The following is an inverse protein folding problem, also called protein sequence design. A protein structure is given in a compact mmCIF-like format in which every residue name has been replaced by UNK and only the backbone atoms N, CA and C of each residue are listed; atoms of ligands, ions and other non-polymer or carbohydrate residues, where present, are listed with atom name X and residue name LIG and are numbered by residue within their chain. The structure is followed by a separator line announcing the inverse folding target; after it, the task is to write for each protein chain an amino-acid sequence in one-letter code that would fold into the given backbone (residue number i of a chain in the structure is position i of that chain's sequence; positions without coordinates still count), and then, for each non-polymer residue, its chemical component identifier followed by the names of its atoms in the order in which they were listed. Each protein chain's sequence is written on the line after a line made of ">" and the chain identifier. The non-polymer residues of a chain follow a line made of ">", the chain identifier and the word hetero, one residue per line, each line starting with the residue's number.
data_IF_607593320011
#
_entry.id   IF_607593320011
#
_cell.length_a   1.000
_cell.length_b   1.000
_cell.length_c   1.000
_cell.angle_alpha   90.00
_cell.angle_beta   90.00
_cell.angle_gamma   90.00
#
_symmetry.space_group_name_H-M   'P 1'
#
loop_
_entity.id
_entity.type
_entity.pdbx_description
1 polymer ?
#
# COMPACT_ATOMS: atom_id res chain seq x y z
N UNK A 1 49.05 -27.20 -5.23
CA UNK A 1 48.62 -27.07 -3.88
C UNK A 1 49.44 -25.09 -3.73
N UNK A 2 48.60 -24.29 -3.34
CA UNK A 2 49.31 -22.69 -2.78
C UNK A 2 49.05 -22.18 -3.96
N UNK A 3 48.80 -20.62 -3.85
CA UNK A 3 48.45 -19.66 -2.63
C UNK A 3 47.72 -18.68 -3.00
N UNK A 4 46.54 -18.45 -1.97
CA UNK A 4 45.15 -17.02 -1.97
C UNK A 4 45.95 -16.32 -2.22
N UNK A 5 45.89 -15.27 -3.13
CA UNK A 5 45.99 -13.80 -2.93
C UNK A 5 44.98 -13.33 -2.44
N UNK A 6 45.67 -12.61 -0.82
CA UNK A 6 44.62 -11.87 -0.19
C UNK A 6 44.81 -10.46 -0.59
N UNK A 7 43.74 -9.75 -0.91
CA UNK A 7 43.83 -8.18 -1.07
C UNK A 7 42.74 -7.58 0.23
N UNK A 8 43.68 -6.98 1.17
CA UNK A 8 42.68 -6.47 2.02
C UNK A 8 42.25 -4.79 1.59
N UNK A 9 41.31 -4.48 1.90
CA UNK A 9 41.18 -3.05 1.60
C UNK A 9 40.16 -2.27 3.00
N UNK A 10 41.14 -1.36 3.03
CA UNK A 10 41.28 -1.02 4.06
C UNK A 10 39.80 0.19 4.39
N UNK A 11 39.76 0.26 5.80
CA UNK A 11 38.46 1.23 6.42
C UNK A 11 38.73 2.35 6.45
N UNK A 12 37.82 3.41 5.89
CA UNK A 12 37.66 4.89 6.13
C UNK A 12 36.07 5.27 6.35
N UNK A 13 36.25 5.42 7.44
CA UNK A 13 35.00 6.01 8.14
C UNK A 13 34.86 7.64 8.39
N UNK A 14 34.18 8.57 7.57
CA UNK A 14 34.33 9.83 7.87
C UNK A 14 33.04 10.22 9.03
N UNK A 15 32.53 10.56 9.88
CA UNK A 15 31.77 11.45 10.71
C UNK A 15 32.25 12.83 10.37
N UNK A 16 31.04 13.29 10.06
CA UNK A 16 30.78 14.75 9.60
C UNK A 16 29.90 15.07 10.89
N UNK A 17 30.18 15.30 12.37
CA UNK A 17 29.40 15.81 13.34
C UNK A 17 28.93 17.60 13.09
N UNK A 18 28.10 18.11 12.65
CA UNK A 18 28.17 19.92 12.52
C UNK A 18 26.96 20.12 13.80
N UNK A 19 27.17 20.65 14.76
CA UNK A 19 26.47 20.79 15.48
C UNK A 19 26.39 22.38 15.61
N UNK A 20 24.82 22.70 15.73
CA UNK A 20 24.28 24.00 15.23
C UNK A 20 23.33 24.41 16.26
N UNK A 21 24.28 25.58 17.33
CA UNK A 21 24.07 26.31 18.75
C UNK A 21 22.55 27.38 18.45
N UNK A 22 21.50 26.82 18.55
CA UNK A 22 20.35 28.35 19.06
C UNK A 22 19.94 28.37 20.16
N UNK A 23 20.58 29.60 21.09
CA UNK A 23 20.28 29.83 22.13
C UNK A 23 19.25 30.47 22.37
N UNK A 24 17.76 30.52 22.70
CA UNK A 24 17.26 32.34 23.06
C UNK A 24 15.68 31.71 23.08
N UNK A 25 15.33 30.98 24.81
CA UNK A 25 13.76 31.30 24.82
C UNK A 25 13.16 32.40 25.11
N UNK A 26 12.01 32.17 25.34
CA UNK A 26 11.15 33.16 26.24
C UNK A 26 9.72 32.31 26.03
N UNK A 27 9.01 31.86 27.66
CA UNK A 27 8.23 31.29 28.41
C UNK A 27 6.84 32.20 28.12
N UNK A 28 5.89 32.13 27.58
CA UNK A 28 4.78 32.92 28.02
C UNK A 28 3.37 31.70 28.47
N UNK A 29 3.25 31.04 29.54
CA UNK A 29 2.32 30.58 29.55
C UNK A 29 1.22 31.45 29.78
N UNK A 30 0.25 31.29 28.89
CA UNK A 30 -1.46 31.86 28.94
C UNK A 30 -2.55 30.52 28.99
N UNK A 31 -2.96 30.10 30.41
CA UNK A 31 -4.32 29.30 30.47
C UNK A 31 -5.19 30.19 29.86
N UNK A 32 -6.05 30.26 29.48
CA UNK A 32 -7.32 31.02 29.39
C UNK A 32 -8.28 29.56 28.51
N UNK A 33 -9.70 29.04 29.30
CA UNK A 33 -10.27 28.30 29.22
C UNK A 33 -11.72 29.46 28.22
N UNK A 34 -12.36 28.43 27.28
CA UNK A 34 -13.64 28.60 27.40
C UNK A 34 -14.29 29.92 26.48
N UNK A 35 -14.75 30.21 25.22
CA UNK A 35 -16.30 29.75 24.87
C UNK A 35 -16.05 29.99 23.67
N UNK A 36 -17.05 29.34 22.91
CA UNK A 36 -17.74 29.49 21.10
C UNK A 36 -18.32 30.90 20.92
N UNK A 37 -18.55 31.03 19.62
CA UNK A 37 -19.21 31.00 18.84
C UNK A 37 -18.67 30.44 17.19
N UNK A 38 -19.57 29.90 16.62
CA UNK A 38 -20.19 29.22 15.26
C UNK A 38 -20.38 30.57 14.36
N UNK A 39 -20.17 30.41 13.31
CA UNK A 39 -20.37 31.33 12.00
C UNK A 39 -19.03 31.12 10.93
N UNK A 40 -18.92 30.82 9.62
CA UNK A 40 -19.74 30.35 8.47
C UNK A 40 -18.71 30.03 7.55
N UNK A 41 -18.84 29.29 6.54
CA UNK A 41 -18.91 28.81 5.21
C UNK A 41 -17.50 28.76 4.75
N UNK A 42 -17.38 27.14 4.37
CA UNK A 42 -16.08 26.77 3.26
C UNK A 42 -16.43 25.81 2.74
N UNK A 43 -17.21 25.30 1.93
CA UNK A 43 -17.71 23.96 1.08
C UNK A 43 -16.16 23.37 0.67
N UNK A 44 -15.54 22.83 1.57
CA UNK A 44 -14.82 21.34 0.97
C UNK A 44 -15.77 20.00 0.87
N UNK A 45 -15.43 20.14 -0.62
CA UNK A 45 -15.87 18.62 -0.89
C UNK A 45 -15.57 17.71 -0.08
N UNK A 46 -15.68 17.40 1.00
CA UNK A 46 -15.16 15.88 1.79
C UNK A 46 -15.46 14.70 0.79
N UNK A 47 -14.55 14.14 -0.04
CA UNK A 47 -15.24 12.45 -1.04
C UNK A 47 -15.06 11.65 0.79
N UNK A 48 -15.81 10.62 0.67
CA UNK A 48 -16.35 10.04 1.35
C UNK A 48 -15.10 9.58 2.15
N UNK A 49 -14.67 9.67 3.02
CA UNK A 49 -13.79 8.87 4.19
C UNK A 49 -14.34 7.60 4.62
N UNK A 50 -14.33 6.47 3.99
CA UNK A 50 -14.87 4.91 4.02
C UNK A 50 -13.73 4.83 5.33
N UNK A 51 -14.71 4.15 6.65
CA UNK A 51 -14.04 4.24 7.61
C UNK A 51 -13.52 2.71 7.56
N UNK A 52 -12.04 2.45 7.60
CA UNK A 52 -11.30 1.69 7.05
C UNK A 52 -11.27 0.61 8.51
N UNK A 53 -11.22 -0.54 8.49
CA UNK A 53 -10.90 -1.60 9.23
C UNK A 53 -9.86 -1.54 10.37
N UNK A 54 -9.89 -1.35 11.75
CA UNK A 54 -8.57 -1.77 12.20
C UNK A 54 -7.67 -2.68 12.41
N UNK A 55 -6.26 -2.41 11.24
CA UNK A 55 -5.65 -3.45 10.98
C UNK A 55 -4.84 -3.94 12.04
N UNK A 56 -4.10 -5.28 12.17
CA UNK A 56 -3.81 -5.68 13.22
C UNK A 56 -2.14 -5.63 13.11
N UNK A 57 -1.20 -5.49 13.76
CA UNK A 57 0.22 -4.91 13.85
C UNK A 57 1.07 -5.41 13.32
N UNK A 58 0.86 -6.83 12.34
CA UNK A 58 1.84 -7.41 11.89
C UNK A 58 1.16 -7.34 9.98
N UNK A 59 0.90 -6.53 9.59
CA UNK A 59 0.36 -6.41 8.19
C UNK A 59 -0.09 -7.17 7.30
N UNK A 60 -0.75 -7.80 8.13
CA UNK A 60 -1.94 -9.39 7.28
C UNK A 60 -2.96 -8.67 6.94
N UNK A 61 -3.72 -8.71 5.65
CA UNK A 61 -4.49 -8.94 4.84
C UNK A 61 -5.59 -9.33 5.50
N UNK A 62 -6.96 -8.85 6.00
CA UNK A 62 -7.77 -9.36 6.58
C UNK A 62 -9.08 -9.33 5.39
N UNK A 63 -9.21 -10.50 4.60
CA UNK A 63 -10.48 -10.49 3.49
C UNK A 63 -11.74 -10.58 3.93
N UNK A 64 -12.67 -9.38 4.18
CA UNK A 64 -13.89 -9.65 4.97
C UNK A 64 -14.47 -10.68 3.71
N UNK A 65 -15.40 -11.60 3.77
CA UNK A 65 -16.08 -11.92 2.57
C UNK A 65 -17.19 -11.63 2.14
N UNK A 66 -17.44 -11.16 3.18
CA UNK A 66 -19.51 -10.06 3.19
C UNK A 66 -19.21 -8.87 3.21
N UNK A 67 -19.92 -8.17 2.42
CA UNK A 67 -19.63 -6.61 2.82
C UNK A 67 -20.10 -6.12 1.76
N UNK A 68 -20.23 -4.62 2.01
CA UNK A 68 -20.65 -3.42 0.59
C UNK A 68 -19.78 -3.63 -0.25
N UNK A 69 -20.40 -4.00 -1.62
CA UNK A 69 -19.25 -3.39 -2.58
C UNK A 69 -18.41 -2.40 -2.67
N UNK A 70 -17.06 -2.27 -2.69
CA UNK A 70 -16.52 -1.20 -2.65
C UNK A 70 -16.73 -0.65 -3.86
N UNK A 71 -16.49 0.55 -4.36
CA UNK A 71 -17.01 1.13 -5.98
C UNK A 71 -16.87 0.56 -7.17
N UNK A 72 -16.11 -0.96 -7.58
CA UNK A 72 -15.60 -1.68 -8.24
C UNK A 72 -16.71 -1.53 -9.69
N UNK A 73 -17.30 -1.38 -9.30
CA UNK A 73 -18.47 -1.17 -10.80
C UNK A 73 -18.44 0.72 -11.49
N UNK A 74 -18.23 1.67 -10.02
CA UNK A 74 -17.90 2.88 -10.50
C UNK A 74 -16.99 3.09 -11.19
N UNK A 75 -15.69 2.28 -10.76
CA UNK A 75 -13.92 2.67 -10.72
C UNK A 75 -14.20 2.27 -12.50
N UNK A 76 -14.47 0.86 -12.67
CA UNK A 76 -14.30 0.21 -14.21
C UNK A 76 -15.30 1.28 -15.17
N UNK A 77 -16.56 1.72 -15.07
CA UNK A 77 -16.83 2.96 -15.62
C UNK A 77 -16.06 4.31 -16.23
N UNK A 78 -15.27 4.57 -14.85
CA UNK A 78 -14.06 5.33 -15.13
C UNK A 78 -12.98 4.89 -16.06
N UNK A 79 -12.59 4.08 -15.42
CA UNK A 79 -11.55 3.20 -16.60
C UNK A 79 -11.36 3.08 -18.21
N UNK A 80 -13.03 2.88 -18.37
CA UNK A 80 -13.63 2.78 -19.42
C UNK A 80 -13.40 4.22 -20.57
N UNK A 81 -13.12 5.08 -20.20
CA UNK A 81 -12.90 6.34 -20.25
C UNK A 81 -11.80 6.79 -20.56
N UNK A 82 -10.85 6.61 -19.69
CA UNK A 82 -9.55 7.68 -19.48
C UNK A 82 -8.55 6.00 -18.70
N UNK A 83 -7.55 5.62 -19.02
CA UNK A 83 -6.73 4.73 -18.31
C UNK A 83 -5.58 5.52 -17.21
N UNK A 84 -5.76 7.18 -17.45
CA UNK A 84 -4.95 8.04 -15.84
C UNK A 84 -5.90 8.27 -14.98
N UNK A 85 -7.58 8.07 -15.32
CA UNK A 85 -7.88 8.31 -13.77
C UNK A 85 -7.93 7.25 -12.66
N UNK A 86 -7.96 7.49 -11.59
CA UNK A 86 -7.51 7.46 -9.92
C UNK A 86 -8.70 6.66 -9.87
N UNK A 87 -7.80 5.47 -9.38
CA UNK A 87 -8.86 4.32 -8.85
C UNK A 87 -8.82 4.58 -7.10
N UNK A 88 -7.52 4.52 -6.78
CA UNK A 88 -7.18 4.91 -5.42
C UNK A 88 -5.46 5.23 -4.81
N UNK A 89 -5.89 5.88 -3.88
CA UNK A 89 -4.40 6.78 -3.35
C UNK A 89 -3.78 6.19 -1.98
N UNK A 90 -3.04 5.88 -1.36
CA UNK A 90 -2.21 4.76 -0.46
C UNK A 90 -1.25 6.22 -0.03
N UNK A 91 -0.82 6.40 1.43
CA UNK A 91 0.32 7.00 2.10
C UNK A 91 0.47 6.13 2.61
N UNK A 92 2.09 5.76 1.87
CA UNK A 92 2.97 4.59 2.16
C UNK A 92 4.13 5.45 3.23
N UNK A 93 4.71 4.68 4.19
CA UNK A 93 5.65 4.82 4.70
C UNK A 93 7.10 5.18 3.98
N UNK A 94 7.04 4.21 3.68
CA UNK A 94 8.27 3.81 2.24
C UNK A 94 8.51 5.19 0.96
N UNK A 95 7.65 5.08 0.44
CA UNK A 95 7.35 5.78 -0.86
C UNK A 95 6.80 7.01 -0.53
N UNK A 96 5.70 7.60 0.30
CA UNK A 96 4.93 8.51 0.34
C UNK A 96 3.79 8.23 -0.24
N UNK A 97 3.13 8.81 -1.21
CA UNK A 97 1.95 8.71 -2.22
C UNK A 97 2.52 7.77 -2.97
N UNK A 98 1.27 6.38 -3.00
CA UNK A 98 1.37 5.54 -4.21
C UNK A 98 -0.53 5.93 -4.36
N UNK A 99 -0.31 5.64 -5.79
CA UNK A 99 -1.58 5.76 -6.51
C UNK A 99 -1.76 4.13 -7.69
N UNK A 100 -2.94 3.85 -7.19
CA UNK A 100 -3.67 2.47 -8.19
C UNK A 100 -4.53 3.60 -9.31
N UNK A 101 -3.96 3.49 -10.51
CA UNK A 101 -4.90 4.41 -11.60
C UNK A 101 -5.60 2.98 -12.71
N UNK A 102 -6.62 3.55 -13.48
CA UNK A 102 -6.86 2.34 -14.20
C UNK A 102 -6.06 1.76 -14.94
N UNK A 103 -5.16 2.62 -15.77
CA UNK A 103 -3.75 1.98 -16.72
C UNK A 103 -4.32 1.49 -17.50
N UNK A 104 -3.00 0.52 -18.26
CA UNK A 104 -3.37 -0.19 -19.58
C UNK A 104 -3.56 -1.43 -18.92
N UNK A 105 -3.48 -2.64 -20.49
CA UNK A 105 -2.79 -4.44 -20.31
C UNK A 105 -1.44 -3.95 -19.69
N UNK A 106 -0.38 -3.74 -19.46
CA UNK A 106 0.72 -3.68 -19.03
C UNK A 106 0.45 -3.01 -17.19
N UNK A 107 -0.04 -1.99 -16.87
CA UNK A 107 0.12 -2.02 -15.72
C UNK A 107 -0.86 -1.33 -15.13
N UNK A 108 -1.49 -0.98 -13.81
CA UNK A 108 -2.25 -0.33 -13.02
C UNK A 108 -3.59 -1.74 -13.20
N UNK A 109 -4.93 -0.79 -12.63
CA UNK A 109 -6.37 -1.45 -12.81
C UNK A 109 -6.38 -3.09 -13.44
N UNK A 110 -6.27 -2.03 -14.88
CA UNK A 110 -6.47 -3.08 -15.79
C UNK A 110 -5.60 -3.83 -16.28
N UNK A 111 -4.39 -4.15 -15.94
CA UNK A 111 -3.53 -4.91 -15.96
C UNK A 111 -4.17 -6.02 -14.79
N UNK A 112 -4.41 -5.63 -13.88
CA UNK A 112 -4.54 -6.56 -12.15
C UNK A 112 -5.69 -7.27 -12.69
N UNK A 113 -7.10 -6.75 -13.83
CA UNK A 113 -8.41 -7.28 -13.91
C UNK A 113 -7.91 -8.56 -15.12
N UNK A 114 -6.98 -7.69 -16.13
CA UNK A 114 -7.13 -8.57 -17.37
C UNK A 114 -5.82 -10.15 -16.76
N UNK A 115 -5.11 -9.86 -16.10
CA UNK A 115 -4.13 -10.84 -15.68
C UNK A 115 -4.13 -11.71 -14.66
N UNK A 116 -5.36 -11.13 -13.48
CA UNK A 116 -5.34 -11.66 -12.14
C UNK A 116 -6.34 -11.71 -11.53
N UNK A 117 -7.47 -11.48 -12.16
CA UNK A 117 -9.38 -11.42 -11.53
C UNK A 117 -9.10 -12.89 -11.43
N UNK A 118 -8.87 -13.84 -12.04
CA UNK A 118 -9.34 -15.64 -11.67
C UNK A 118 -8.84 -15.50 -10.90
N UNK A 119 -6.93 -15.35 -10.59
CA UNK A 119 -6.11 -15.53 -9.28
C UNK A 119 -7.00 -15.24 -7.69
N UNK A 120 -7.57 -13.81 -8.34
CA UNK A 120 -8.52 -13.27 -6.87
C UNK A 120 -9.52 -13.80 -6.44
N UNK A 121 -10.50 -14.42 -7.67
CA UNK A 121 -11.42 -15.26 -7.85
C UNK A 121 -11.37 -16.14 -7.46
N UNK A 122 -10.18 -17.14 -7.81
CA UNK A 122 -10.17 -18.49 -6.59
C UNK A 122 -9.61 -18.22 -5.34
N UNK A 123 -8.49 -17.00 -4.84
CA UNK A 123 -8.62 -17.02 -3.75
C UNK A 123 -10.04 -16.85 -2.57
N UNK A 124 -10.93 -16.35 -3.53
CA UNK A 124 -12.59 -16.09 -2.51
C UNK A 124 -12.77 -18.02 -2.51
N UNK A 125 -12.67 -18.10 -3.39
CA UNK A 125 -13.34 -19.64 -3.78
C UNK A 125 -14.68 -19.85 -4.33
N UNK A 126 -15.48 -18.95 -4.33
CA UNK A 126 -16.56 -18.34 -4.71
C UNK A 126 -18.03 -18.51 -2.74
N UNK A 127 -17.14 -18.33 -1.99
CA UNK A 127 -16.93 -17.97 -0.43
C UNK A 127 -17.83 -16.60 -0.18
N UNK A 128 -18.90 -16.10 0.06
CA UNK A 128 -19.18 -15.27 0.46
C UNK A 128 -19.77 -14.22 -0.46
N UNK A 129 -20.51 -12.62 -0.14
CA UNK A 129 -20.47 -11.84 -1.40
C UNK A 129 -19.37 -11.41 -2.02
N UNK A 130 -18.51 -11.02 -1.48
CA UNK A 130 -16.98 -9.91 -1.76
C UNK A 130 -16.86 -10.23 -3.78
N UNK A 131 -16.31 -9.61 -3.83
CA UNK A 131 -15.92 -9.77 -5.47
C UNK A 131 -14.43 -9.77 -5.69
N UNK A 132 -13.78 -9.90 -6.44
CA UNK A 132 -12.41 -9.73 -6.70
C UNK A 132 -11.46 -8.81 -6.87
N UNK A 133 -12.47 -7.36 -6.74
CA UNK A 133 -11.31 -6.24 -6.89
C UNK A 133 -11.41 -5.15 -5.47
N UNK A 134 -12.60 -6.22 -5.07
CA UNK A 134 -12.64 -5.87 -3.69
C UNK A 134 -11.67 -6.05 -2.64
N UNK A 135 -11.42 -7.53 -2.78
CA UNK A 135 -10.80 -8.26 -2.41
C UNK A 135 -9.24 -7.62 -2.90
N UNK A 136 -8.75 -7.81 -3.66
CA UNK A 136 -7.24 -6.67 -4.36
C UNK A 136 -7.49 -5.88 -3.77
N UNK A 137 -8.23 -4.32 -3.59
CA UNK A 137 -8.23 -3.54 -3.24
C UNK A 137 -7.68 -3.38 -1.76
N UNK A 138 -8.52 -4.23 -1.28
CA UNK A 138 -7.82 -4.19 0.42
C UNK A 138 -6.64 -5.16 0.73
N UNK A 139 -6.04 -5.90 -0.23
CA UNK A 139 -4.90 -6.53 0.12
C UNK A 139 -3.70 -5.34 -0.58
N UNK A 140 -3.71 -4.58 -1.46
CA UNK A 140 -3.10 -3.77 -2.05
C UNK A 140 -2.99 -2.48 -1.03
N UNK A 141 -3.86 -1.93 -0.22
CA UNK A 141 -3.75 -0.98 0.30
C UNK A 141 -3.21 -1.14 2.18
N UNK A 142 -3.21 -2.72 2.65
CA UNK A 142 -2.99 -3.04 3.22
C UNK A 142 -1.24 -3.19 3.41
N UNK A 143 -0.75 -4.23 1.84
CA UNK A 143 0.41 -4.40 1.75
C UNK A 143 1.08 -3.14 1.73
N UNK A 144 0.50 -1.97 1.20
CA UNK A 144 1.22 -0.49 0.69
C UNK A 144 1.56 -0.03 2.17
N UNK A 145 0.32 0.19 2.92
CA UNK A 145 0.04 1.34 4.21
C UNK A 145 0.45 0.19 5.69
N UNK A 146 0.95 -1.27 5.35
CA UNK A 146 1.52 -2.10 6.51
C UNK A 146 1.98 -3.04 5.76
N UNK A 147 3.12 -2.98 4.97
CA UNK A 147 3.63 -4.13 4.56
C UNK A 147 3.87 -5.21 5.45
N UNK A 148 4.35 -6.59 5.54
CA UNK A 148 5.34 -7.50 6.28
C UNK A 148 6.95 -6.87 6.18
N UNK A 149 6.76 -6.58 8.10
CA UNK A 149 8.39 -6.93 7.79
C UNK A 149 9.78 -6.93 6.47
N UNK A 150 10.31 -6.32 6.23
CA UNK A 150 11.47 -6.51 5.46
C UNK A 150 11.07 -5.77 4.19
N UNK A 151 9.60 -5.52 4.15
CA UNK A 151 9.30 -4.58 2.94
C UNK A 151 9.29 -3.43 2.70
N UNK A 152 9.31 -2.26 1.75
CA UNK A 152 8.90 -2.76 0.25
C UNK A 152 10.62 -3.73 -0.01
N UNK A 153 10.64 -4.52 -0.68
CA UNK A 153 12.16 -4.56 -1.16
C UNK A 153 12.60 -3.79 -2.85
N UNK A 154 13.50 -3.89 -3.61
CA UNK A 154 13.70 -3.65 -4.78
C UNK A 154 13.49 -4.66 -5.68
N UNK A 155 12.97 -4.56 -6.68
CA UNK A 155 12.37 -5.60 -7.66
C UNK A 155 13.17 -5.58 -9.35
N UNK A 156 14.03 -4.65 -8.78
CA UNK A 156 14.98 -4.56 -9.86
C UNK A 156 13.78 -3.32 -10.99
N UNK A 157 14.75 -2.92 -12.00
CA UNK A 157 14.16 -2.01 -13.11
C UNK A 157 13.72 -0.80 -12.78
N UNK A 158 13.91 0.11 -11.39
CA UNK A 158 13.00 0.93 -10.91
C UNK A 158 11.72 0.09 -10.05
N UNK A 159 11.58 -0.99 -9.87
CA UNK A 159 10.02 -1.38 -9.36
C UNK A 159 10.46 -1.48 -8.29
N UNK A 160 9.95 -1.58 -6.81
CA UNK A 160 9.93 -1.70 -5.76
C UNK A 160 8.62 -3.12 -5.46
N UNK A 161 8.47 -4.08 -5.06
CA UNK A 161 7.64 -5.27 -4.45
C UNK A 161 7.73 -5.04 -2.82
N UNK A 162 6.14 -5.26 -2.45
CA UNK A 162 5.43 -5.01 -1.18
C UNK A 162 4.41 -6.26 -0.98
N UNK A 163 4.96 -6.90 -0.20
CA UNK A 163 4.32 -8.25 0.60
C UNK A 163 3.70 -8.26 1.69
N UNK A 164 2.24 -9.19 2.02
CA UNK A 164 1.36 -8.93 2.87
C UNK A 164 1.05 -10.45 3.27
N UNK A 165 0.88 -11.15 4.03
CA UNK A 165 0.09 -12.48 4.00
C UNK A 165 -1.54 -11.98 4.05
N UNK A 166 -1.96 -12.99 3.65
CA UNK A 166 -3.28 -12.93 4.07
C UNK A 166 -4.23 -14.26 4.77
N UNK A 167 -5.37 -13.88 5.10
CA UNK A 167 -6.24 -14.21 6.03
C UNK A 167 -7.64 -13.69 5.67
N UNK A 168 -8.65 -14.54 5.79
CA UNK A 168 -10.36 -14.57 5.90
C UNK A 168 -10.72 -13.95 7.25
N UNK A 169 -11.65 -13.55 7.12
CA UNK A 169 -12.55 -12.53 8.43
C UNK A 169 -12.59 -13.45 9.35
N UNK A 170 -13.10 -15.28 9.38
CA UNK A 170 -12.73 -16.54 10.18
C UNK A 170 -12.02 -16.68 10.45
N UNK A 171 -10.83 -16.04 9.97
CA UNK A 171 -9.25 -16.37 11.00
C UNK A 171 -8.57 -17.72 9.89
N UNK A 172 -8.92 -17.93 8.88
CA UNK A 172 -8.85 -18.89 7.90
C UNK A 172 -7.34 -18.66 7.22
N UNK A 173 -6.63 -19.10 6.39
CA UNK A 173 -5.90 -18.36 5.31
C UNK A 173 -6.30 -19.46 3.44
N UNK A 174 -6.00 -18.46 2.59
CA UNK A 174 -6.05 -18.87 1.89
C UNK A 174 -5.29 -20.12 1.24
N UNK A 175 -5.68 -21.28 0.57
CA UNK A 175 -4.83 -22.77 1.15
C UNK A 175 -3.79 -22.39 0.14
N UNK A 176 -4.21 -22.15 -0.99
CA UNK A 176 -3.34 -21.47 -2.74
C UNK A 176 -1.92 -20.56 -2.86
N UNK A 177 -2.91 -19.51 -2.41
CA UNK A 177 -1.98 -18.34 -2.53
C UNK A 177 -2.36 -17.66 -1.12
N UNK A 178 -1.65 -17.73 0.28
CA UNK A 178 -1.40 -17.10 1.35
C UNK A 178 -0.78 -15.60 1.36
N UNK A 179 -0.65 -15.37 0.22
CA UNK A 179 0.49 -13.77 0.32
C UNK A 179 -0.30 -13.09 -0.50
N UNK A 180 0.02 -11.72 -0.68
CA UNK A 180 -0.27 -10.43 -1.68
C UNK A 180 1.29 -10.17 -2.31
N UNK A 181 1.61 -9.90 -3.80
CA UNK A 181 2.55 -9.10 -3.98
C UNK A 181 1.81 -8.01 -4.85
N UNK A 182 2.19 -6.40 -4.38
CA UNK A 182 1.76 -5.47 -4.82
C UNK A 182 3.26 -4.93 -5.23
N UNK A 183 3.61 -4.76 -6.95
CA UNK A 183 4.67 -4.15 -7.73
C UNK A 183 4.17 -2.63 -7.49
N UNK A 184 5.42 -1.84 -7.24
CA UNK A 184 5.25 -0.52 -7.54
C UNK A 184 6.20 0.27 -8.09
N UNK A 185 5.69 1.13 -9.26
CA UNK A 185 6.71 2.01 -9.96
C UNK A 185 7.60 3.05 -8.97
N UNK A 186 8.76 2.56 -8.73
CA UNK A 186 9.77 3.63 -7.76
C UNK A 186 10.31 5.15 -8.89
N UNK A 187 9.97 5.44 -9.76
CA UNK A 187 9.64 6.26 -10.12
C UNK A 187 8.45 7.50 -10.69
N UNK A 188 7.86 6.44 -10.53
CA UNK A 188 6.50 7.23 -10.85
C UNK A 188 5.14 7.55 -9.14
N UNK A 189 5.79 6.83 -8.28
CA UNK A 189 4.99 6.21 -7.33
C UNK A 189 3.01 5.53 -7.52
N UNK A 190 3.42 4.37 -8.71
CA UNK A 190 2.37 3.89 -9.71
C UNK A 190 2.47 2.66 -9.20
N UNK A 191 1.19 2.21 -9.02
CA UNK A 191 1.07 0.62 -8.51
C UNK A 191 1.04 -0.34 -10.30
N UNK A 192 1.80 -1.21 -10.33
CA UNK A 192 2.00 -1.36 -11.81
C UNK A 192 1.11 -3.03 -11.60
N UNK A 193 1.66 -4.00 -10.92
CA UNK A 193 0.26 -5.07 -10.41
C UNK A 193 0.24 -5.38 -9.02
N UNK A 194 -0.96 -6.35 -8.54
CA UNK A 194 -1.39 -6.75 -7.45
C UNK A 194 -1.97 -8.29 -7.43
N UNK A 195 -1.35 -9.04 -7.02
CA UNK A 195 -1.57 -10.18 -7.53
C UNK A 195 -1.65 -11.69 -6.08
N UNK A 196 -2.30 -12.04 -6.23
CA UNK A 196 -2.59 -13.38 -4.37
C UNK A 196 -0.79 -14.44 -5.31
N UNK A 197 -0.20 -14.83 -4.23
CA UNK A 197 0.93 -15.60 -5.00
C UNK A 197 1.04 -16.39 -3.55
N UNK A 198 1.84 -18.15 -3.80
CA UNK A 198 2.43 -18.74 -2.65
C UNK A 198 3.49 -18.50 -2.11
N UNK A 199 4.21 -17.56 -2.40
CA UNK A 199 5.34 -17.44 -1.95
C UNK A 199 5.42 -15.62 -1.32
N UNK A 200 6.26 -16.10 -0.02
CA UNK A 200 6.32 -14.68 0.56
C UNK A 200 7.57 -13.20 0.63
N UNK A 201 8.34 -13.69 -0.33
CA UNK A 201 9.43 -13.24 -0.95
C UNK A 201 9.11 -12.70 -2.52
N UNK A 202 9.83 -11.59 -2.58
CA UNK A 202 9.81 -10.67 -4.27
C UNK A 202 11.42 -12.24 -4.50
#
# INVERSE_FOLDING_TARGET
>A
MSQKRRRSVVTGVAAVVAAGLFTGGLALTAERGVDEPVLDDGAATSGPSVPGPTLPSDGVVVITRDGPDLPGADVLDRCDADSRQLVARYDTDALGRVVLQCGTSAQGYEHIRVRHDQDWTDVLGGRGSRDWDDAMLTAVRTALTSPRSGYPQDAGDGKVCFVAPMSFDDGSRPEREPFVKVIVSATTDRVITAYPTRTDGC
#
